data_IF_503834826553
#
_entry.id   IF_503834826553
#
_cell.length_a   1.000
_cell.length_b   1.000
_cell.length_c   1.000
_cell.angle_alpha   90.00
_cell.angle_beta   90.00
_cell.angle_gamma   90.00
#
_symmetry.space_group_name_H-M   'P 1'
#
loop_
_entity.id
_entity.type
_entity.pdbx_description
1 polymer ?
#
# COMPACT_ATOMS: atom_id res chain seq x y z
N UNK A 1 18.50 2.81 1.38
CA UNK A 1 18.67 3.84 1.93
C UNK A 1 17.86 4.05 3.30
N UNK A 2 18.85 4.79 4.45
CA UNK A 2 18.41 4.79 5.75
C UNK A 2 17.49 5.96 5.68
N UNK A 3 16.20 6.33 5.82
CA UNK A 3 15.27 7.54 6.53
C UNK A 3 15.58 7.47 7.81
N UNK A 4 15.69 9.02 8.21
CA UNK A 4 16.09 9.53 9.38
C UNK A 4 14.20 9.39 9.96
N UNK A 5 13.75 8.90 11.45
CA UNK A 5 12.71 8.71 12.06
C UNK A 5 12.69 10.56 11.82
N UNK A 6 11.10 10.65 11.59
CA UNK A 6 10.40 11.67 10.80
C UNK A 6 9.61 12.10 12.69
N UNK A 7 10.22 13.25 13.00
CA UNK A 7 9.28 13.63 14.78
C UNK A 7 7.82 14.08 14.17
N UNK A 8 6.94 13.66 15.09
CA UNK A 8 5.68 13.62 14.34
C UNK A 8 5.43 12.67 13.63
N UNK A 9 6.00 11.80 13.42
CA UNK A 9 5.36 10.60 12.05
C UNK A 9 3.88 9.86 12.59
N UNK A 10 4.24 9.74 13.82
CA UNK A 10 2.76 8.84 14.46
C UNK A 10 1.96 9.53 14.96
N UNK A 11 1.69 10.86 15.41
CA UNK A 11 1.12 11.88 15.35
C UNK A 11 0.24 11.83 14.09
N UNK A 12 0.71 12.24 13.04
CA UNK A 12 0.34 12.35 11.75
C UNK A 12 -0.52 11.58 11.45
N UNK A 13 0.01 10.36 11.55
CA UNK A 13 -0.60 9.17 10.95
C UNK A 13 -1.67 8.67 11.60
N UNK A 14 -1.93 9.13 13.14
CA UNK A 14 -3.06 8.92 13.98
C UNK A 14 -3.97 9.61 13.96
N UNK A 15 -3.71 10.69 13.14
CA UNK A 15 -4.63 11.87 13.16
C UNK A 15 -5.14 11.66 11.91
N UNK A 16 -4.65 10.95 11.08
CA UNK A 16 -5.28 10.73 9.35
C UNK A 16 -5.85 9.35 9.20
N UNK A 17 -7.36 9.32 9.91
CA UNK A 17 -7.43 7.54 10.15
C UNK A 17 -7.89 7.63 8.18
N UNK A 18 -8.73 8.28 8.31
CA UNK A 18 -9.28 8.28 6.50
C UNK A 18 -8.19 7.83 5.22
N UNK A 19 -6.49 8.20 5.39
CA UNK A 19 -5.96 7.70 4.55
C UNK A 19 -4.90 6.21 5.08
N UNK A 20 -4.46 6.33 6.73
CA UNK A 20 -3.74 5.34 6.64
C UNK A 20 -5.23 4.55 7.75
N UNK A 21 -5.01 3.02 7.55
CA UNK A 21 -6.13 2.48 8.47
C UNK A 21 -5.47 1.90 9.46
N UNK A 22 -6.16 2.08 10.12
CA UNK A 22 -5.87 1.81 11.58
C UNK A 22 -6.20 0.44 11.93
N UNK A 23 -6.69 -0.69 11.38
CA UNK A 23 -6.86 -1.61 11.86
C UNK A 23 -6.64 -2.22 10.66
N UNK A 24 -5.51 -2.60 9.86
CA UNK A 24 -5.72 -3.39 8.41
C UNK A 24 -6.26 -4.40 8.52
N UNK A 25 -6.35 -5.27 9.41
CA UNK A 25 -6.71 -6.52 9.62
C UNK A 25 -8.79 -6.97 10.11
N UNK A 26 -8.72 -5.83 9.87
CA UNK A 26 -10.40 -5.88 10.14
C UNK A 26 -11.13 -5.73 8.63
N UNK A 27 -10.05 -5.24 7.47
CA UNK A 27 -10.64 -4.77 6.28
C UNK A 27 -10.42 -5.81 5.08
N UNK A 28 -10.06 -7.27 5.92
CA UNK A 28 -9.72 -8.67 5.24
C UNK A 28 -11.25 -9.08 4.36
N UNK A 29 -11.07 -8.88 2.90
CA UNK A 29 -12.38 -9.22 2.80
C UNK A 29 -13.68 -8.08 2.60
N UNK A 30 -12.82 -7.33 3.00
CA UNK A 30 -14.06 -5.69 2.61
C UNK A 30 -13.03 -4.36 2.63
N UNK A 31 -12.47 -4.40 1.43
CA UNK A 31 -11.90 -2.90 0.80
C UNK A 31 -12.61 -2.25 0.03
N UNK A 32 -13.39 -3.54 -0.79
CA UNK A 32 -14.71 -2.49 -1.25
C UNK A 32 -15.18 -1.57 -0.90
N UNK A 33 -15.60 -1.76 0.66
CA UNK A 33 -16.77 -1.22 1.93
C UNK A 33 -15.99 -0.13 1.96
N UNK A 34 -14.69 -0.36 2.54
CA UNK A 34 -13.58 0.94 2.44
C UNK A 34 -13.81 1.88 1.72
N UNK A 35 -13.46 1.52 0.59
CA UNK A 35 -13.12 2.65 -0.72
C UNK A 35 -14.60 3.08 -1.18
N UNK A 36 -15.49 1.97 -0.71
CA UNK A 36 -16.77 2.61 -1.34
C UNK A 36 -17.24 2.77 -2.74
N UNK A 37 -16.56 1.73 -2.92
CA UNK A 37 -16.90 1.01 -4.24
C UNK A 37 -16.28 -0.27 -4.96
N UNK A 38 -16.57 -0.90 -6.49
CA UNK A 38 -16.13 -2.23 -6.73
C UNK A 38 -15.08 -2.15 -7.59
N UNK A 39 -14.41 -1.08 -7.61
CA UNK A 39 -13.41 -0.38 -8.48
C UNK A 39 -11.83 -1.72 -8.65
N UNK A 40 -11.52 -2.05 -9.35
CA UNK A 40 -10.23 -3.31 -9.41
C UNK A 40 -9.05 -2.52 -8.27
N UNK A 41 -8.76 -3.46 -7.52
CA UNK A 41 -7.37 -3.25 -6.47
C UNK A 41 -6.11 -3.40 -6.40
N UNK A 42 -5.03 -2.56 -6.79
CA UNK A 42 -4.06 -2.50 -7.09
C UNK A 42 -3.93 -2.18 -5.77
N UNK A 43 -2.28 -3.17 -5.02
CA UNK A 43 -0.98 -2.77 -4.43
C UNK A 43 -0.32 -2.25 -4.88
N UNK A 44 0.49 -1.68 -3.70
CA UNK A 44 1.93 -1.29 -3.90
C UNK A 44 3.15 -2.09 -2.64
N UNK A 45 3.89 -2.75 -2.57
CA UNK A 45 5.05 -3.13 -1.58
C UNK A 45 5.70 -2.37 -1.23
N UNK A 46 6.54 -1.76 -0.07
CA UNK A 46 7.45 -1.31 -0.47
C UNK A 46 7.26 0.38 -0.82
N UNK A 47 6.17 0.70 -0.62
CA UNK A 47 5.87 1.87 -1.37
C UNK A 47 6.70 3.05 -1.42
N UNK A 48 7.51 3.31 -0.48
CA UNK A 48 8.33 4.20 0.38
C UNK A 48 7.97 5.93 0.57
N UNK A 49 8.37 6.55 -0.24
CA UNK A 49 7.50 8.04 0.02
C UNK A 49 6.44 8.30 -0.89
N UNK A 50 5.90 7.25 -1.47
CA UNK A 50 4.47 7.15 -2.32
C UNK A 50 4.68 7.95 -3.18
N UNK A 51 5.90 7.92 -4.18
CA UNK A 51 6.00 8.81 -5.23
C UNK A 51 5.14 7.88 -6.61
N UNK A 52 5.47 6.51 -6.43
CA UNK A 52 4.70 5.55 -7.71
C UNK A 52 3.53 5.46 -7.91
N UNK A 53 2.59 5.23 -6.07
CA UNK A 53 1.50 5.07 -6.00
C UNK A 53 0.73 6.65 -6.39
N UNK A 54 0.99 7.50 -5.75
CA UNK A 54 0.55 8.92 -5.62
C UNK A 54 -0.03 8.74 -7.43
N UNK A 55 1.09 9.13 -8.51
CA UNK A 55 1.23 9.29 -9.38
C UNK A 55 -0.05 8.17 -10.26
N UNK A 56 0.07 7.01 -10.19
CA UNK A 56 -0.53 6.02 -10.61
C UNK A 56 -2.35 6.57 -10.18
N UNK A 57 -2.45 6.48 -8.76
CA UNK A 57 -3.67 6.85 -8.40
C UNK A 57 -4.42 8.23 -9.09
N UNK A 58 -3.64 9.28 -9.62
CA UNK A 58 -4.22 10.39 -10.10
C UNK A 58 -4.39 9.86 -11.44
N UNK A 59 -3.62 9.42 -11.87
CA UNK A 59 -3.46 8.80 -13.52
C UNK A 59 -5.11 8.11 -14.07
N UNK A 60 -5.42 7.39 -12.66
CA UNK A 60 -6.13 5.91 -12.34
C UNK A 60 -7.19 6.12 -11.93
N UNK A 61 -8.27 6.90 -11.93
CA UNK A 61 -8.97 7.09 -10.64
C UNK A 61 -10.03 6.17 -10.35
N UNK A 62 -10.20 5.16 -11.28
CA UNK A 62 -11.08 3.76 -11.88
C UNK A 62 -10.80 2.63 -11.27
N UNK A 63 -9.37 3.07 -10.50
CA UNK A 63 -8.61 2.01 -9.57
C UNK A 63 -8.43 2.03 -8.15
N UNK A 64 -8.94 1.22 -7.33
CA UNK A 64 -8.25 1.61 -5.70
C UNK A 64 -6.48 1.05 -5.18
N UNK A 65 -5.99 2.00 -4.89
CA UNK A 65 -4.91 1.90 -4.29
C UNK A 65 -4.41 1.63 -3.29
N UNK A 66 -3.63 0.69 -2.71
CA UNK A 66 -2.97 0.59 -1.24
C UNK A 66 -1.56 0.26 -1.15
N UNK A 67 -1.28 1.46 -0.48
CA UNK A 67 0.47 0.97 -0.15
C UNK A 67 0.96 0.82 0.85
N UNK A 68 1.33 -0.31 0.84
CA UNK A 68 2.35 -0.66 1.94
C UNK A 68 3.75 -0.41 2.52
N UNK A 69 3.75 -0.14 3.81
CA UNK A 69 5.39 0.70 4.20
C UNK A 69 5.35 0.39 5.28
N UNK A 70 6.71 -0.48 5.86
CA UNK A 70 6.71 -0.51 7.57
C UNK A 70 7.28 0.80 8.32
N UNK A 71 8.61 1.24 7.84
CA UNK A 71 8.79 2.50 8.37
C UNK A 71 7.80 3.90 8.42
N UNK A 72 7.18 4.22 9.50
CA UNK A 72 6.05 5.04 9.91
C UNK A 72 6.72 6.33 9.60
N UNK A 73 7.70 6.78 9.75
CA UNK A 73 8.70 7.95 8.98
C UNK A 73 8.23 8.15 7.59
N UNK A 74 8.29 6.90 6.77
CA UNK A 74 8.04 7.21 5.41
C UNK A 74 7.02 7.13 5.39
N UNK A 75 5.91 6.33 6.03
CA UNK A 75 4.73 6.67 5.84
C UNK A 75 4.06 7.91 5.95
N UNK A 76 4.65 8.62 6.44
CA UNK A 76 3.91 9.91 7.31
C UNK A 76 4.34 10.98 5.59
N UNK A 77 5.69 10.68 5.26
CA UNK A 77 5.90 11.36 4.12
C UNK A 77 5.07 11.05 2.57
N UNK A 78 4.44 9.98 2.78
CA UNK A 78 3.34 9.60 1.72
C UNK A 78 1.87 10.15 2.15
N UNK A 79 1.71 10.18 3.47
CA UNK A 79 0.32 10.41 3.73
C UNK A 79 0.58 12.11 3.59
N UNK A 80 1.44 12.63 3.68
CA UNK A 80 1.57 14.54 3.53
C UNK A 80 0.91 14.90 1.85
N UNK A 81 1.64 14.11 1.24
CA UNK A 81 1.06 14.01 -0.53
C UNK A 81 -0.20 13.59 -0.63
N UNK A 82 -1.08 12.48 -0.11
CA UNK A 82 -2.46 12.48 0.34
C UNK A 82 -3.11 13.33 0.27
N UNK A 83 -2.67 14.42 1.60
CA UNK A 83 -3.63 15.38 2.06
C UNK A 83 -3.44 16.53 1.22
N UNK A 84 -2.04 17.06 0.87
CA UNK A 84 -2.23 17.60 -0.18
C UNK A 84 -2.75 17.92 -1.12
N UNK A 85 -2.08 16.65 -2.03
CA UNK A 85 -3.08 16.41 -3.60
C UNK A 85 -4.47 15.94 -3.52
N UNK A 86 -4.80 15.65 -2.22
CA UNK A 86 -6.27 15.60 -2.51
C UNK A 86 -6.75 14.03 -2.85
N UNK A 87 -6.30 12.91 -2.87
CA UNK A 87 -6.27 12.14 -3.69
C UNK A 87 -7.30 10.27 -3.12
N UNK A 88 -8.22 10.54 -3.02
CA UNK A 88 -9.51 10.08 -3.08
C UNK A 88 -8.94 8.28 -3.08
N UNK A 89 -8.31 7.86 -4.11
CA UNK A 89 -8.49 6.29 -4.31
C UNK A 89 -6.91 5.69 -3.92
N UNK A 90 -6.76 6.29 -2.77
CA UNK A 90 -5.61 5.64 -2.00
C UNK A 90 -5.72 5.67 -0.78
N UNK A 91 -5.03 4.01 -0.43
CA UNK A 91 -5.26 3.79 1.35
C UNK A 91 -3.89 3.89 1.88
N UNK A 92 -3.23 3.98 2.88
CA UNK A 92 -1.73 3.85 3.04
C UNK A 92 -1.55 2.32 4.67
N UNK A 93 -1.12 1.53 4.40
CA UNK A 93 -0.83 0.26 6.03
C UNK A 93 -0.23 0.33 6.38
N UNK A 94 0.34 1.12 7.33
CA UNK A 94 1.87 0.60 8.39
C UNK A 94 1.88 -0.40 9.04
N UNK A 95 1.93 -1.34 7.72
CA UNK A 95 2.57 -2.83 8.11
C UNK A 95 3.68 -3.25 7.68
N UNK A 96 3.75 -4.77 7.75
CA UNK A 96 5.04 -5.44 7.39
C UNK A 96 4.57 -6.09 6.41
N UNK A 97 4.55 -6.00 5.30
CA UNK A 97 4.31 -6.56 3.64
C UNK A 97 4.25 -8.18 3.10
N UNK A 98 4.91 -8.82 4.54
CA UNK A 98 5.26 -9.99 4.07
C UNK A 98 4.26 -10.74 4.45
N UNK A 99 3.07 -10.40 5.29
CA UNK A 99 2.27 -10.72 5.86
C UNK A 99 0.25 -10.79 5.22
N UNK A 100 0.38 -10.67 3.86
CA UNK A 100 -0.38 -10.23 2.94
C UNK A 100 -1.85 -10.70 3.37
N UNK A 101 -1.69 -12.31 3.80
CA UNK A 101 -2.94 -13.02 4.09
C UNK A 101 -3.42 -12.31 5.35
N UNK A 102 -2.82 -11.91 5.96
CA UNK A 102 -3.59 -10.93 7.35
C UNK A 102 -4.40 -10.17 6.75
N UNK A 103 -4.29 -9.44 5.50
CA UNK A 103 -4.75 -8.30 5.48
C UNK A 103 -6.17 -8.24 4.07
N UNK A 104 -5.57 -9.42 3.36
CA UNK A 104 -6.00 -9.34 1.94
C UNK A 104 -6.75 -10.98 1.52
N UNK A 105 -7.79 -11.02 1.27
CA UNK A 105 -8.70 -12.38 1.06
C UNK A 105 -8.06 -12.81 -0.39
N UNK A 106 -8.53 -14.48 -0.81
CA UNK A 106 -8.70 -14.71 -1.94
C UNK A 106 -8.92 -13.88 -3.04
N UNK A 107 -8.60 -14.05 -4.17
CA UNK A 107 -8.67 -13.07 -5.28
C UNK A 107 -9.62 -11.58 -5.15
N UNK A 108 -8.96 -11.06 -4.01
CA UNK A 108 -9.40 -9.41 -3.39
C UNK A 108 -8.33 -8.52 -4.05
N UNK A 109 -7.18 -8.97 -4.25
CA UNK A 109 -5.94 -7.70 -5.03
C UNK A 109 -5.49 -8.42 -6.37
N UNK A 110 -6.13 -7.31 -6.97
CA UNK A 110 -5.88 -7.61 -9.12
C UNK A 110 -4.57 -7.53 -9.20
N UNK A 111 -3.96 -6.52 -8.55
CA UNK A 111 -2.63 -6.28 -9.13
C UNK A 111 -1.56 -5.83 -7.89
N UNK A 112 0.04 -6.46 -8.08
CA UNK A 112 0.68 -5.96 -6.94
C UNK A 112 1.95 -5.57 -7.48
N UNK A 113 2.03 -4.44 -6.95
CA UNK A 113 3.55 -3.80 -7.65
C UNK A 113 4.33 -4.16 -6.60
N UNK A 114 5.62 -4.24 -6.84
CA UNK A 114 6.75 -4.21 -5.97
C UNK A 114 8.00 -3.19 -6.48
N UNK A 115 8.57 -2.35 -5.46
CA UNK A 115 9.76 -1.84 -5.12
C UNK A 115 10.76 -2.66 -5.69
N UNK A 116 11.71 -2.36 -6.81
CA UNK A 116 12.81 -2.85 -6.87
C UNK A 116 14.09 -2.04 -5.83
N UNK A 117 14.03 -1.60 -4.61
CA UNK A 117 14.74 -1.60 -3.95
C UNK A 117 14.71 -2.51 -2.86
N UNK A 118 13.63 -3.25 -3.06
CA UNK A 118 13.21 -4.33 -1.47
C UNK A 118 13.69 -5.42 -1.81
N UNK A 119 14.84 -6.10 -1.52
CA UNK A 119 15.31 -7.24 -1.44
C UNK A 119 14.91 -8.65 -1.29
N UNK A 120 13.31 -9.12 -2.00
CA UNK A 120 12.63 -9.88 -1.88
C UNK A 120 13.34 -11.28 -2.50
N UNK A 121 12.89 -12.80 -1.64
CA UNK A 121 13.70 -13.41 -2.27
C UNK A 121 12.19 -14.13 -2.61
N UNK A 122 12.75 -14.16 -4.27
CA UNK A 122 12.28 -14.46 -5.28
C UNK A 122 11.30 -15.75 -4.73
N UNK A 123 11.68 -16.89 -4.15
CA UNK A 123 10.83 -17.88 -3.45
C UNK A 123 9.67 -17.40 -2.71
N UNK A 124 10.38 -16.63 -1.51
CA UNK A 124 8.95 -16.42 -0.61
C UNK A 124 8.15 -15.69 -1.22
N UNK A 125 8.65 -14.80 -2.40
CA UNK A 125 7.72 -13.68 -2.94
C UNK A 125 6.37 -14.58 -3.59
N UNK A 126 6.99 -15.60 -4.50
CA UNK A 126 5.76 -16.52 -5.03
C UNK A 126 4.70 -17.47 -4.02
N UNK A 127 5.62 -17.54 -3.03
CA UNK A 127 4.76 -18.65 -2.31
C UNK A 127 3.81 -17.58 -2.01
N UNK A 128 3.83 -16.25 -1.29
CA UNK A 128 3.14 -15.49 -0.89
C UNK A 128 1.91 -14.68 -1.40
N UNK A 129 2.15 -14.80 -3.03
CA UNK A 129 1.93 -14.51 -4.31
C UNK A 129 0.01 -15.71 -4.14
N UNK A 130 0.99 -16.76 -4.30
CA UNK A 130 -0.09 -18.04 -4.84
C UNK A 130 -0.81 -17.67 -3.69
N UNK A 131 -0.59 -18.11 -2.02
CA UNK A 131 -2.02 -17.99 -0.75
C UNK A 131 -2.79 -16.55 -1.33
N UNK A 132 -2.96 -15.69 -1.91
CA UNK A 132 -3.65 -14.67 -2.74
C UNK A 132 -4.57 -14.77 -3.61
N UNK A 133 -3.75 -15.86 -4.36
CA UNK A 133 -4.31 -16.37 -6.12
C UNK A 133 -3.89 -14.87 -7.08
N UNK A 134 -2.44 -14.58 -6.77
CA UNK A 134 -1.96 -13.70 -7.56
C UNK A 134 -0.80 -14.50 -8.56
N UNK A 135 -0.49 -14.43 -9.48
CA UNK A 135 0.71 -15.08 -10.09
C UNK A 135 1.75 -14.60 -10.21
N UNK A 136 1.68 -13.12 -10.69
CA UNK A 136 2.88 -12.63 -10.28
C UNK A 136 2.69 -11.37 -10.41
N UNK A 137 3.51 -10.58 -9.25
CA UNK A 137 3.64 -9.19 -9.23
C UNK A 137 4.33 -8.19 -10.55
N UNK A 138 3.80 -7.17 -10.90
CA UNK A 138 4.54 -6.34 -12.34
C UNK A 138 5.25 -5.29 -10.92
N UNK A 139 6.57 -5.76 -11.03
CA UNK A 139 7.88 -4.91 -11.01
C UNK A 139 8.24 -3.17 -11.59
N UNK A 140 8.19 -2.13 -10.77
CA UNK A 140 8.60 -0.85 -11.46
C UNK A 140 9.65 -0.59 -11.23
N UNK A 141 10.47 0.60 -12.06
CA UNK A 141 11.37 1.26 -11.78
C UNK A 141 11.75 2.38 -10.50
N UNK A 142 12.55 2.30 -10.24
CA UNK A 142 12.43 3.32 -9.25
C UNK A 142 12.67 4.88 -9.72
N UNK A 143 12.16 5.55 -8.99
CA UNK A 143 11.41 7.00 -9.95
C UNK A 143 12.39 8.02 -8.60
#
# INVERSE_FOLDING_TARGET
>A
MRVRKRAGAEELVQAHPEFVVAEPTAWKGRWKERFGNDHPLHIEIGMGKGRFITEMAKTHPEINYIGIEMQISVVSIALDKLIEQDIPNVQLLHVDGSALTNYFADHEVDQIYLNFSDPWPKKKHEKRLSLIHISEPTRHAQI
#
